data_IF_542611572417
#
_entry.id   IF_542611572417
#
_cell.length_a   1.000
_cell.length_b   1.000
_cell.length_c   1.000
_cell.angle_alpha   90.00
_cell.angle_beta   90.00
_cell.angle_gamma   90.00
#
_symmetry.space_group_name_H-M   'P 1'
#
loop_
_entity.id
_entity.type
_entity.pdbx_description
1 polymer ?
#
# COMPACT_ATOMS: atom_id res chain seq x y z
N UNK A 1 -13.83 -6.43 -6.69
CA UNK A 1 -13.34 -5.33 -6.90
C UNK A 1 -14.11 -4.36 -7.88
N UNK A 2 -14.94 -3.37 -7.27
CA UNK A 2 -14.92 -2.46 -7.87
C UNK A 2 -13.74 -1.98 -9.02
N UNK A 3 -13.93 -1.97 -10.49
CA UNK A 3 -13.07 -1.40 -11.34
C UNK A 3 -12.24 -0.09 -10.98
N UNK A 4 -13.10 0.98 -10.57
CA UNK A 4 -12.69 2.23 -9.98
C UNK A 4 -11.77 2.00 -8.75
N UNK A 5 -11.94 1.16 -8.02
CA UNK A 5 -11.41 0.63 -6.41
C UNK A 5 -10.22 0.45 -7.21
N UNK A 6 -10.14 -0.85 -7.81
CA UNK A 6 -8.70 -1.69 -8.15
C UNK A 6 -8.13 -0.77 -9.06
N UNK A 7 -8.65 0.55 -9.56
CA UNK A 7 -7.41 1.28 -10.69
C UNK A 7 -7.37 2.18 -9.48
N UNK A 8 -8.26 2.52 -8.64
CA UNK A 8 -7.70 3.83 -7.10
C UNK A 8 -6.52 3.14 -6.65
N UNK A 9 -6.39 1.71 -6.02
CA UNK A 9 -4.98 0.64 -5.35
C UNK A 9 -3.92 1.32 -6.57
N UNK A 10 -4.32 0.82 -7.72
CA UNK A 10 -2.84 0.46 -8.37
C UNK A 10 -2.65 1.62 -8.56
N UNK A 11 -3.33 2.87 -9.00
CA UNK A 11 -2.48 4.20 -9.19
C UNK A 11 -1.95 5.01 -7.97
N UNK A 12 -2.47 4.57 -6.73
CA UNK A 12 -1.88 4.96 -5.47
C UNK A 12 -0.46 4.16 -5.11
N UNK A 13 -0.64 2.76 -4.75
CA UNK A 13 0.72 2.14 -4.73
C UNK A 13 1.98 2.72 -5.50
N UNK A 14 1.47 2.61 -6.92
CA UNK A 14 2.42 3.06 -7.99
C UNK A 14 3.38 4.35 -7.78
N UNK A 15 2.14 5.21 -7.56
CA UNK A 15 2.62 6.55 -7.46
C UNK A 15 3.55 6.71 -6.19
N UNK A 16 3.11 5.96 -5.15
CA UNK A 16 4.09 6.05 -3.78
C UNK A 16 5.40 5.30 -4.01
N UNK A 17 5.45 4.23 -4.99
CA UNK A 17 6.42 3.19 -5.22
C UNK A 17 7.38 4.40 -6.07
N UNK A 18 7.17 5.29 -7.49
CA UNK A 18 7.67 5.61 -7.84
C UNK A 18 8.43 7.33 -7.05
N UNK A 19 7.57 7.62 -5.88
CA UNK A 19 8.16 8.73 -5.27
C UNK A 19 9.37 7.94 -4.44
N UNK A 20 8.99 7.03 -3.51
CA UNK A 20 10.13 6.28 -2.81
C UNK A 20 11.24 5.84 -3.55
N UNK A 21 11.15 5.32 -5.15
CA UNK A 21 12.38 4.54 -5.31
C UNK A 21 12.91 6.33 -6.28
N UNK A 22 12.53 7.79 -6.21
CA UNK A 22 12.81 8.95 -6.52
C UNK A 22 13.51 9.42 -5.34
N UNK A 23 13.06 9.25 -4.21
CA UNK A 23 14.22 9.75 -3.11
C UNK A 23 14.85 8.99 -2.54
N UNK A 24 14.97 7.23 -3.16
CA UNK A 24 15.84 6.37 -2.42
C UNK A 24 17.10 7.06 -3.66
N UNK A 25 16.68 7.40 -4.94
CA UNK A 25 18.11 7.49 -6.19
C UNK A 25 18.49 8.62 -5.26
N UNK A 26 17.33 10.01 -4.95
CA UNK A 26 18.07 11.01 -4.91
C UNK A 26 18.49 12.16 -3.44
N UNK A 27 18.61 10.96 -2.73
CA UNK A 27 18.90 11.45 -1.48
C UNK A 27 19.59 10.21 -0.48
N UNK A 28 18.30 9.23 -0.40
CA UNK A 28 18.58 8.47 0.73
C UNK A 28 19.10 7.46 0.43
N UNK A 29 19.96 6.82 -0.25
CA UNK A 29 20.13 5.73 -0.86
C UNK A 29 22.00 5.72 -0.14
N UNK A 30 22.53 6.93 0.87
CA UNK A 30 23.72 6.68 1.12
C UNK A 30 23.29 6.42 2.66
N UNK A 31 22.01 6.85 2.84
CA UNK A 31 21.68 6.78 4.52
C UNK A 31 21.37 4.97 4.69
N UNK A 32 22.51 4.41 5.82
CA UNK A 32 21.79 3.08 6.05
C UNK A 32 20.85 3.05 6.84
N UNK A 33 20.09 1.69 6.54
CA UNK A 33 18.44 1.30 6.79
C UNK A 33 17.73 1.84 6.51
N UNK A 34 17.53 3.32 6.09
CA UNK A 34 16.60 4.48 5.62
C UNK A 34 16.58 4.20 4.04
N UNK A 35 17.52 4.19 3.61
CA UNK A 35 17.58 3.68 1.81
C UNK A 35 17.26 2.30 1.36
N UNK A 36 18.02 1.44 2.51
CA UNK A 36 17.22 -0.06 2.09
C UNK A 36 15.18 0.25 2.46
N UNK A 37 15.07 0.84 3.47
CA UNK A 37 13.52 1.08 3.74
C UNK A 37 12.93 1.82 2.63
N UNK A 38 13.05 2.48 1.83
CA UNK A 38 12.95 3.43 0.91
C UNK A 38 12.86 2.19 -0.42
N UNK A 39 14.03 1.46 -0.82
CA UNK A 39 13.43 0.76 -1.65
C UNK A 39 12.82 -0.28 -1.73
N UNK A 40 13.07 -0.85 -0.37
CA UNK A 40 11.75 -2.12 0.06
C UNK A 40 10.36 -1.75 -0.13
N UNK A 41 10.02 -0.49 -0.01
CA UNK A 41 9.07 -0.50 0.30
C UNK A 41 8.62 0.04 -0.98
N UNK A 42 9.14 0.62 -2.15
CA UNK A 42 9.45 1.46 -3.51
C UNK A 42 8.81 -0.03 -4.29
N UNK A 43 9.87 -1.02 -3.92
CA UNK A 43 9.69 -2.81 -4.57
C UNK A 43 8.33 -3.08 -4.11
N UNK A 44 8.20 -3.45 -2.77
CA UNK A 44 6.85 -3.99 -2.47
C UNK A 44 5.56 -3.21 -3.05
N UNK A 45 5.67 -1.30 -3.02
CA UNK A 45 4.10 -0.80 -2.99
C UNK A 45 4.22 -1.17 -5.11
N UNK A 46 5.20 -1.25 -5.75
CA UNK A 46 4.99 -1.80 -7.20
C UNK A 46 4.45 -2.90 -7.56
N UNK A 47 5.07 -3.89 -7.21
CA UNK A 47 4.79 -5.26 -7.21
C UNK A 47 3.29 -5.22 -6.49
N UNK A 48 2.94 -5.44 -5.42
CA UNK A 48 0.97 -5.16 -5.12
C UNK A 48 0.13 -4.24 -5.82
N UNK A 49 1.10 -3.13 -6.13
CA UNK A 49 0.68 -2.33 -7.30
C UNK A 49 -0.09 -2.98 -8.76
N UNK A 50 0.46 -3.38 -9.04
CA UNK A 50 0.70 -4.67 -10.52
C UNK A 50 0.13 -5.20 -9.97
N UNK A 51 0.00 -6.49 -9.30
CA UNK A 51 -0.66 -7.76 -9.21
C UNK A 51 -2.09 -6.97 -8.38
N UNK A 52 -2.72 -6.20 -8.04
CA UNK A 52 -3.80 -5.84 -8.21
C UNK A 52 -4.31 -5.17 -9.46
N UNK A 53 -3.86 -4.56 -10.10
CA UNK A 53 -4.03 -4.11 -11.28
C UNK A 53 -4.21 -5.46 -11.69
N UNK A 54 -3.46 -6.50 -12.21
CA UNK A 54 -3.58 -7.65 -13.00
C UNK A 54 -4.95 -8.24 -12.49
N UNK A 55 -5.57 -8.20 -11.15
CA UNK A 55 -6.58 -8.65 -10.69
C UNK A 55 -5.97 -9.39 -9.47
N UNK A 56 -5.60 -9.42 -8.85
CA UNK A 56 -4.85 -10.69 -8.17
C UNK A 56 -5.86 -11.04 -6.60
N UNK A 57 -5.70 -11.71 -5.84
CA UNK A 57 -6.89 -11.74 -4.89
C UNK A 57 -7.03 -11.02 -3.84
N UNK A 58 -8.19 -10.92 -2.82
CA UNK A 58 -8.94 -10.41 -2.31
C UNK A 58 -7.90 -9.50 -0.82
N UNK A 59 -6.82 -10.62 -0.41
CA UNK A 59 -5.87 -10.27 0.66
C UNK A 59 -4.47 -9.38 0.07
N UNK A 60 -4.10 -9.06 -0.99
CA UNK A 60 -3.61 -7.78 -1.65
C UNK A 60 -3.78 -6.48 -0.92
N UNK A 61 -5.20 -6.48 -1.21
CA UNK A 61 -5.65 -4.84 -0.16
C UNK A 61 -5.60 -4.58 1.37
N UNK A 62 -5.42 -6.15 2.04
CA UNK A 62 -4.78 -6.27 3.20
C UNK A 62 -3.38 -5.71 3.17
N UNK A 63 -2.55 -6.51 2.03
CA UNK A 63 -0.80 -6.07 1.91
C UNK A 63 -0.87 -4.75 1.43
N UNK A 64 -1.73 -4.27 1.01
CA UNK A 64 -1.40 -2.40 0.38
C UNK A 64 -1.79 -1.62 1.47
N UNK A 65 -2.91 -2.00 2.68
CA UNK A 65 -2.96 -1.30 3.52
C UNK A 65 -2.22 -1.50 4.80
N UNK A 66 -1.61 -2.06 5.25
CA UNK A 66 -0.18 -3.09 5.73
C UNK A 66 1.22 -1.77 5.63
N UNK A 67 1.67 -2.04 3.98
CA UNK A 67 2.47 -0.86 3.45
C UNK A 67 2.22 0.22 3.83
N UNK A 68 1.52 0.73 3.15
CA UNK A 68 0.69 2.18 3.21
C UNK A 68 0.84 3.08 4.84
N UNK A 69 0.00 1.73 5.76
CA UNK A 69 -0.05 2.19 7.19
C UNK A 69 1.35 2.38 7.89
N UNK A 70 2.59 1.35 7.14
CA UNK A 70 3.26 0.87 8.01
C UNK A 70 4.39 2.03 6.86
N UNK A 71 4.46 3.06 6.52
CA UNK A 71 4.89 3.81 5.47
C UNK A 71 4.41 5.25 6.68
N UNK A 72 3.01 5.60 6.78
CA UNK A 72 2.51 6.45 7.66
C UNK A 72 3.22 6.72 8.71
N UNK A 73 3.46 5.31 9.52
CA UNK A 73 3.73 5.43 10.60
C UNK A 73 5.56 5.26 10.59
N UNK A 74 5.78 5.21 9.75
CA UNK A 74 7.41 5.67 9.76
C UNK A 74 8.02 6.74 9.40
N UNK A 75 6.99 7.77 8.93
CA UNK A 75 7.09 8.83 8.53
C UNK A 75 6.71 9.82 9.71
N UNK A 76 5.73 8.92 10.40
CA UNK A 76 4.95 9.87 11.62
C UNK A 76 6.41 9.80 13.10
N UNK A 77 6.74 8.78 12.50
CA UNK A 77 8.27 8.43 13.43
C UNK A 77 9.15 9.44 13.59
N UNK A 78 9.43 9.37 11.94
CA UNK A 78 10.74 10.26 11.60
C UNK A 78 10.73 11.89 12.19
N UNK A 79 9.05 12.25 12.27
CA UNK A 79 9.11 13.39 12.32
C UNK A 79 8.48 13.86 14.65
N UNK A 80 8.89 12.24 14.90
CA UNK A 80 8.27 12.82 16.43
C UNK A 80 9.72 12.19 17.39
N UNK A 81 9.99 11.11 16.75
CA UNK A 81 10.85 10.55 17.81
C UNK A 81 12.49 10.54 16.82
N UNK A 82 12.64 11.35 15.56
CA UNK A 82 13.19 10.20 14.69
C UNK A 82 13.13 8.80 14.30
N UNK A 83 13.38 8.54 13.13
CA UNK A 83 13.57 6.84 12.63
C UNK A 83 15.38 6.93 12.61
N UNK A 84 15.43 5.65 13.73
CA UNK A 84 17.06 5.33 13.88
C UNK A 84 18.05 6.41 13.65
N UNK A 85 18.02 7.76 14.63
CA UNK A 85 18.61 8.54 14.40
C UNK A 85 18.52 9.42 13.48
N UNK A 86 17.86 9.55 12.34
CA UNK A 86 17.19 10.44 11.00
C UNK A 86 15.92 10.86 11.43
N UNK A 87 15.77 12.39 11.54
CA UNK A 87 15.10 13.33 11.47
C UNK A 87 14.79 14.38 10.44
N UNK A 88 13.19 14.22 10.11
CA UNK A 88 13.14 15.12 8.89
C UNK A 88 12.17 16.41 9.20
N UNK A 89 12.97 17.74 8.86
CA UNK A 89 11.92 18.61 9.12
C UNK A 89 11.21 19.46 7.92
N UNK A 90 10.30 19.64 8.03
CA UNK A 90 9.55 20.10 6.65
C UNK A 90 9.10 19.34 5.87
N UNK A 91 8.70 19.14 4.30
CA UNK A 91 8.32 18.75 3.61
C UNK A 91 9.45 18.74 2.42
N UNK A 92 10.97 18.53 2.94
CA UNK A 92 11.76 18.47 2.27
C UNK A 92 12.33 17.06 1.70
N UNK A 93 12.52 16.00 0.94
CA UNK A 93 12.27 16.71 -0.66
C UNK A 93 10.72 16.99 -0.76
N UNK A 94 10.97 18.25 -1.29
CA UNK A 94 9.56 18.46 -1.71
C UNK A 94 9.47 18.15 -3.92
N UNK A 95 8.67 18.04 -4.13
CA UNK A 95 6.97 17.33 -3.54
C UNK A 95 6.86 16.33 -3.31
N UNK A 96 7.70 15.57 -3.49
CA UNK A 96 7.46 13.62 -3.73
C UNK A 96 7.49 12.93 -2.24
N UNK A 97 7.91 14.07 -0.63
CA UNK A 97 7.22 13.43 0.66
C UNK A 97 5.84 13.75 0.48
N UNK A 98 5.59 14.87 -0.15
CA UNK A 98 3.84 14.99 0.22
C UNK A 98 2.78 14.01 -1.21
N UNK A 99 3.50 13.64 -2.18
CA UNK A 99 3.08 12.66 -3.16
C UNK A 99 2.94 11.45 -2.50
N UNK A 100 3.96 10.92 -1.78
CA UNK A 100 3.76 9.93 -1.13
C UNK A 100 2.92 9.41 0.11
N UNK A 101 2.58 10.45 0.67
CA UNK A 101 1.81 10.61 1.92
C UNK A 101 0.17 10.54 1.40
N UNK A 102 0.57 11.27 0.50
CA UNK A 102 -0.67 11.71 -0.37
C UNK A 102 -1.85 10.32 -0.73
N UNK A 103 -0.35 9.61 -1.60
CA UNK A 103 -0.88 7.85 -2.31
C UNK A 103 -1.19 7.01 -1.35
N UNK A 104 -0.29 6.79 -0.23
CA UNK A 104 -0.42 6.22 0.73
C UNK A 104 -2.04 6.34 2.00
N UNK A 105 -2.03 7.70 2.32
CA UNK A 105 -3.45 7.96 2.86
C UNK A 105 -4.60 7.71 1.76
N UNK A 106 -4.55 7.70 0.71
CA UNK A 106 -5.44 7.15 -0.48
C UNK A 106 -5.58 5.96 -0.34
N UNK A 107 -4.51 4.73 -0.31
CA UNK A 107 -4.57 3.26 -0.49
C UNK A 107 -5.18 3.18 0.97
N UNK A 108 -5.19 3.78 2.02
CA UNK A 108 -5.72 3.21 3.30
C UNK A 108 -7.13 3.87 3.22
N UNK A 109 -7.44 5.14 2.77
CA UNK A 109 -8.96 5.45 2.45
C UNK A 109 -9.53 4.81 2.03
N UNK A 110 -8.83 4.52 0.49
CA UNK A 110 -9.57 3.33 -0.39
C UNK A 110 -9.66 1.56 0.64
N UNK A 111 -8.98 1.51 0.86
CA UNK A 111 -9.31 0.14 1.95
C UNK A 111 -10.04 -0.01 3.32
N UNK A 112 -10.49 1.19 4.09
CA UNK A 112 -11.32 1.01 4.86
C UNK A 112 -12.51 1.31 4.24
N UNK A 113 -12.52 2.44 2.98
CA UNK A 113 -14.49 2.16 1.96
C UNK A 113 -14.83 1.36 1.48
N UNK A 114 -13.41 0.40 0.93
CA UNK A 114 -14.49 -0.72 0.51
C UNK A 114 -14.01 -2.22 1.29
N UNK A 115 -13.97 -1.96 2.57
CA UNK A 115 -13.87 -2.84 4.04
C UNK A 115 -15.35 -2.24 4.21
N UNK A 116 -16.17 -1.51 4.10
CA UNK A 116 -17.68 -0.89 4.40
C UNK A 116 -18.08 -0.53 3.13
N UNK A 117 -19.61 -1.60 2.72
CA UNK A 117 -20.21 -2.38 3.70
C UNK A 117 -20.51 -4.05 2.53
N UNK A 118 -21.26 -4.85 3.65
CA UNK A 118 -21.51 -6.00 2.77
C UNK A 118 -20.48 -7.09 2.17
N UNK A 119 -20.15 -8.00 3.86
CA UNK A 119 -20.15 -9.26 3.84
C UNK A 119 -18.75 -10.11 3.63
N UNK A 120 -18.27 -10.01 5.31
CA UNK A 120 -17.07 -11.73 4.90
C UNK A 120 -18.05 -12.69 3.94
N UNK A 121 -18.08 -12.70 3.30
CA UNK A 121 -18.35 -14.11 2.02
C UNK A 121 -17.49 -14.72 2.11
N UNK A 122 -17.07 -15.67 2.87
CA UNK A 122 -15.93 -16.67 3.49
C UNK A 122 -16.77 -17.41 2.54
N UNK A 123 -16.34 -18.06 0.71
CA UNK A 123 -16.62 -18.58 0.28
C UNK A 123 -16.07 -19.98 0.35
N UNK A 124 -16.01 -20.42 1.45
CA UNK A 124 -15.43 -21.39 2.14
C UNK A 124 -17.02 -22.75 1.61
N UNK A 125 -18.23 -22.23 2.18
CA UNK A 125 -19.29 -23.04 2.24
C UNK A 125 -20.42 -23.56 1.18
N UNK A 126 -19.66 -23.29 -0.09
CA UNK A 126 -21.18 -23.48 -1.21
C UNK A 126 -20.18 -24.67 -2.13
N UNK A 127 -19.47 -25.77 -1.32
CA UNK A 127 -19.33 -26.83 -1.99
C UNK A 127 -20.13 -27.92 -1.31
N UNK A 128 -20.95 -27.95 -0.50
CA UNK A 128 -21.78 -28.88 0.10
C UNK A 128 -23.19 -29.06 -0.63
N UNK A 129 -23.71 -28.85 -1.92
CA UNK A 129 -24.94 -29.55 -2.14
C UNK A 129 -24.81 -29.94 -3.39
N UNK A 130 -24.56 -31.02 -3.25
CA UNK A 130 -24.58 -32.38 -4.52
C UNK A 130 -26.32 -32.30 -4.50
N UNK A 131 -27.40 -31.63 -5.22
CA UNK A 131 -28.20 -33.22 -5.72
C UNK A 131 -27.62 -34.51 -5.84
N UNK A 132 -28.11 -36.03 -5.85
CA UNK A 132 -28.72 -36.18 -6.45
C UNK A 132 -30.40 -36.29 -6.82
N UNK A 133 -30.72 -36.72 -7.93
CA UNK A 133 -32.16 -36.68 -8.67
C UNK A 133 -33.06 -37.72 -7.66
N UNK A 134 -34.00 -37.49 -8.09
CA UNK A 134 -35.30 -38.23 -7.44
C UNK A 134 -35.48 -39.01 -9.00
N UNK A 135 -35.75 -40.37 -8.54
CA UNK A 135 -36.74 -41.27 -8.94
C UNK A 135 -37.10 -42.22 -8.36
#
# INVERSE_FOLDING_TARGET
MNILVRIGFAASLLSSAASHAYLYVHGYQHIPTIGTGFLVQASISFAVGVLILLGGPWWLRWAAAAIAGGSLLAFALSRTSGLFGFTEHGWDPSPYAAISVGAEALTVLLWTLSGYPDGVRFGWLRGARRQPASS
#
